data_IF_173487847872
#
_entry.id   IF_173487847872
#
_cell.length_a   1.000
_cell.length_b   1.000
_cell.length_c   1.000
_cell.angle_alpha   90.00
_cell.angle_beta   90.00
_cell.angle_gamma   90.00
#
_symmetry.space_group_name_H-M   'P 1'
#
loop_
_entity.id
_entity.type
_entity.pdbx_description
1 polymer ?
#
# COMPACT_ATOMS: atom_id res chain seq x y z
N UNK A 1 9.11 5.50 -6.50
CA UNK A 1 9.29 5.10 -7.75
C UNK A 1 10.86 4.39 -8.07
N UNK A 2 11.99 5.06 -7.39
CA UNK A 2 12.95 4.30 -7.23
C UNK A 2 13.31 2.95 -6.84
N UNK A 3 13.00 2.93 -5.61
CA UNK A 3 12.34 1.30 -5.11
C UNK A 3 12.03 0.65 -5.93
N UNK A 4 10.70 0.72 -6.15
CA UNK A 4 9.76 -0.35 -7.36
C UNK A 4 10.07 -0.68 -8.90
N UNK A 5 10.81 0.46 -9.38
CA UNK A 5 11.56 -0.28 -10.45
C UNK A 5 12.17 -0.44 -10.72
N UNK A 6 13.11 -0.67 -9.56
CA UNK A 6 14.35 -1.40 -9.20
C UNK A 6 13.90 -2.91 -9.11
N UNK A 7 13.29 -2.92 -7.95
CA UNK A 7 12.62 -3.79 -7.29
C UNK A 7 12.11 -4.86 -8.41
N UNK A 8 11.43 -4.34 -9.60
CA UNK A 8 10.52 -4.65 -10.81
C UNK A 8 11.71 -5.51 -11.70
N UNK A 9 12.50 -4.29 -11.71
CA UNK A 9 13.54 -4.86 -13.04
C UNK A 9 14.47 -5.95 -12.43
N UNK A 10 14.76 -6.19 -11.32
CA UNK A 10 15.23 -7.46 -10.44
C UNK A 10 14.58 -8.92 -10.38
N UNK A 11 13.47 -8.86 -9.97
CA UNK A 11 12.10 -9.53 -9.78
C UNK A 11 11.95 -10.12 -11.28
N UNK A 12 11.41 -9.20 -11.82
CA UNK A 12 10.92 -9.72 -12.86
C UNK A 12 11.54 -10.54 -14.07
N UNK A 13 12.73 -10.37 -14.45
CA UNK A 13 13.23 -11.70 -15.13
C UNK A 13 13.34 -12.92 -13.94
N UNK A 14 14.04 -12.54 -13.10
CA UNK A 14 14.09 -14.07 -12.24
C UNK A 14 12.57 -14.24 -12.33
N UNK A 15 11.51 -14.06 -12.30
CA UNK A 15 10.18 -14.67 -11.96
C UNK A 15 9.76 -15.20 -13.36
N UNK A 16 10.22 -14.74 -14.62
CA UNK A 16 10.04 -15.34 -15.87
C UNK A 16 10.93 -16.43 -16.26
N UNK A 17 11.86 -16.30 -15.62
CA UNK A 17 12.98 -17.31 -16.18
C UNK A 17 12.84 -18.95 -14.83
N UNK A 18 12.48 -18.10 -13.92
CA UNK A 18 12.31 -19.57 -12.64
C UNK A 18 10.81 -20.16 -12.69
N UNK A 19 9.66 -19.02 -12.83
CA UNK A 19 8.10 -20.03 -12.98
C UNK A 19 7.90 -20.19 -14.43
N UNK A 20 8.52 -19.73 -15.45
CA UNK A 20 8.18 -20.06 -16.58
C UNK A 20 7.05 -18.96 -17.23
N UNK A 21 7.08 -17.87 -16.20
CA UNK A 21 5.70 -16.84 -16.62
C UNK A 21 6.18 -16.14 -18.21
N UNK A 22 5.19 -15.71 -18.60
CA UNK A 22 5.15 -14.61 -19.83
C UNK A 22 5.77 -13.40 -19.10
N UNK A 23 5.93 -12.71 -20.04
CA UNK A 23 7.15 -11.73 -19.68
C UNK A 23 5.98 -10.51 -19.24
N UNK A 24 4.92 -10.60 -19.94
CA UNK A 24 3.83 -9.44 -19.20
C UNK A 24 3.26 -10.09 -17.86
N UNK A 25 2.97 -11.14 -17.15
CA UNK A 25 2.73 -11.57 -16.30
C UNK A 25 3.92 -11.65 -15.10
N UNK A 26 5.01 -11.76 -15.37
CA UNK A 26 6.04 -11.65 -14.57
C UNK A 26 6.61 -10.10 -14.55
N UNK A 27 6.25 -9.55 -15.06
CA UNK A 27 6.38 -8.13 -14.83
C UNK A 27 5.65 -6.98 -14.00
N UNK A 28 4.03 -7.81 -14.00
CA UNK A 28 2.85 -7.25 -13.27
C UNK A 28 3.10 -7.94 -12.02
N UNK A 29 3.45 -9.44 -11.53
CA UNK A 29 4.06 -9.92 -10.56
C UNK A 29 5.05 -9.28 -9.84
N UNK A 30 5.94 -8.72 -10.29
CA UNK A 30 7.02 -8.40 -9.84
C UNK A 30 6.62 -6.69 -9.40
N UNK A 31 6.25 -6.12 -10.13
CA UNK A 31 5.59 -4.56 -9.80
C UNK A 31 4.36 -5.01 -8.66
N UNK A 32 3.86 -5.73 -8.22
CA UNK A 32 2.49 -6.08 -7.35
C UNK A 32 3.71 -6.43 -5.71
N UNK A 33 4.80 -7.03 -6.29
CA UNK A 33 5.26 -7.58 -4.76
C UNK A 33 6.42 -6.46 -4.87
N UNK A 34 6.83 -5.05 -5.16
CA UNK A 34 7.59 -4.04 -5.04
C UNK A 34 6.81 -2.90 -4.05
N UNK A 35 5.41 -3.55 -4.25
CA UNK A 35 4.86 -2.76 -3.25
C UNK A 35 4.80 -3.11 -1.65
N UNK A 36 4.52 -1.96 -0.54
CA UNK A 36 4.50 -2.41 0.39
C UNK A 36 3.11 -1.96 1.06
N UNK A 37 2.78 -2.87 2.22
CA UNK A 37 1.72 -2.74 3.08
C UNK A 37 1.25 -1.53 3.49
N UNK A 38 0.48 -0.82 3.41
CA UNK A 38 0.14 0.41 4.01
C UNK A 38 -0.68 0.12 5.67
N UNK A 39 -1.23 -1.09 5.40
CA UNK A 39 -1.69 -1.67 6.73
C UNK A 39 -0.72 -1.94 7.72
N UNK A 40 0.39 -2.57 7.78
CA UNK A 40 1.27 -2.78 8.52
C UNK A 40 1.93 -1.92 8.22
N UNK A 41 2.20 -0.99 7.89
CA UNK A 41 3.49 0.05 8.38
C UNK A 41 2.60 1.46 9.14
N UNK A 42 1.89 1.80 8.66
CA UNK A 42 0.31 2.12 9.60
C UNK A 42 0.23 1.95 11.32
N UNK A 43 -0.25 0.54 11.28
CA UNK A 43 -0.48 -0.13 12.38
C UNK A 43 1.13 0.33 13.20
N UNK A 44 1.97 0.20 12.61
CA UNK A 44 3.32 -0.56 12.99
C UNK A 44 3.90 1.02 13.71
N UNK A 45 3.56 2.21 13.07
CA UNK A 45 3.83 3.50 13.13
C UNK A 45 3.01 4.60 13.78
N UNK A 46 1.72 3.68 14.23
CA UNK A 46 0.65 3.89 14.77
C UNK A 46 0.92 3.99 16.55
N UNK A 47 1.58 2.32 17.04
CA UNK A 47 1.80 1.07 17.92
C UNK A 47 3.02 2.16 18.31
N UNK A 48 3.78 2.75 18.18
CA UNK A 48 4.81 3.19 18.23
C UNK A 48 4.88 5.02 18.92
N UNK A 49 3.67 5.31 18.34
CA UNK A 49 3.19 6.74 18.49
C UNK A 49 4.46 7.51 17.67
N UNK A 50 5.09 6.80 16.48
CA UNK A 50 5.69 7.61 14.81
C UNK A 50 5.21 8.37 13.98
N UNK A 51 3.84 7.99 13.67
CA UNK A 51 3.11 8.87 12.71
C UNK A 51 4.12 10.25 12.02
N UNK A 52 4.19 10.69 13.05
CA UNK A 52 4.48 12.90 13.44
C UNK A 52 6.12 12.57 13.29
N UNK A 53 6.55 11.44 13.18
CA UNK A 53 8.32 11.45 13.25
C UNK A 53 8.96 11.85 11.47
N UNK A 54 9.95 12.36 11.23
CA UNK A 54 10.47 12.17 9.93
C UNK A 54 10.33 11.05 9.27
N UNK A 55 10.67 9.69 9.75
CA UNK A 55 10.82 8.75 8.94
C UNK A 55 9.46 8.14 8.96
N UNK A 56 8.36 8.11 9.95
CA UNK A 56 7.21 8.12 9.58
C UNK A 56 6.32 8.71 8.56
N UNK A 57 6.18 10.19 8.59
CA UNK A 57 5.87 10.91 7.50
C UNK A 57 6.65 10.79 5.90
N UNK A 58 8.26 10.12 6.08
CA UNK A 58 8.65 9.80 4.51
C UNK A 58 7.63 8.08 4.51
N UNK A 59 8.08 7.13 5.57
CA UNK A 59 7.17 5.82 5.14
C UNK A 59 5.88 6.18 4.42
N UNK A 60 4.81 6.74 5.15
CA UNK A 60 3.63 7.17 4.74
C UNK A 60 3.41 7.59 3.17
N UNK A 61 4.43 8.77 2.88
CA UNK A 61 4.77 9.43 1.61
C UNK A 61 5.03 8.84 0.89
N UNK A 62 6.35 7.54 0.93
CA UNK A 62 6.30 6.49 -0.12
C UNK A 62 5.01 5.33 -0.35
N UNK A 63 4.72 5.14 0.81
CA UNK A 63 3.38 3.86 0.75
C UNK A 63 1.89 4.91 -0.11
N UNK A 64 1.41 5.99 0.09
CA UNK A 64 0.84 6.68 -0.86
C UNK A 64 1.42 6.80 -2.29
N UNK A 65 2.35 7.06 -2.31
CA UNK A 65 3.22 6.75 -4.01
C UNK A 65 2.89 5.77 -4.92
N UNK A 66 3.24 4.77 -3.77
CA UNK A 66 3.07 3.58 -4.21
C UNK A 66 1.56 2.74 -4.40
N UNK A 67 0.31 3.70 -3.68
CA UNK A 67 -0.71 2.88 -4.13
C UNK A 67 -1.67 3.86 -5.16
N UNK A 68 -0.89 5.08 -5.59
CA UNK A 68 -0.83 5.74 -6.90
C UNK A 68 -0.56 5.09 -8.09
N UNK A 69 0.37 4.57 -7.62
CA UNK A 69 1.35 3.25 -8.65
C UNK A 69 0.55 2.60 -9.01
N UNK A 70 -0.22 1.50 -7.85
CA UNK A 70 -1.19 0.48 -7.82
C UNK A 70 -2.30 1.00 -9.16
N UNK A 71 -3.08 1.59 -8.73
CA UNK A 71 -4.05 2.11 -9.21
C UNK A 71 -3.55 2.26 -10.95
N UNK A 72 -2.63 3.25 -11.05
CA UNK A 72 -2.39 3.22 -12.41
C UNK A 72 -2.01 1.93 -13.10
N UNK A 73 -1.26 0.70 -12.79
CA UNK A 73 -1.02 -0.44 -13.20
C UNK A 73 -2.40 -0.84 -13.41
N UNK A 74 -3.64 -1.32 -12.61
CA UNK A 74 -4.70 -1.47 -12.66
C UNK A 74 -5.92 -1.13 -13.31
N UNK A 75 -5.59 0.31 -14.02
CA UNK A 75 -6.08 0.63 -14.66
C UNK A 75 -5.62 0.49 -16.47
N UNK A 76 -4.37 0.54 -16.47
CA UNK A 76 -3.51 0.18 -17.64
C UNK A 76 -4.01 -1.16 -17.69
N UNK A 77 -3.36 -2.48 -17.09
CA UNK A 77 -3.38 -3.72 -17.15
C UNK A 77 -4.71 -4.60 -17.23
N UNK A 78 -6.11 -3.85 -16.43
CA UNK A 78 -7.42 -4.10 -16.34
C UNK A 78 -8.23 -3.80 -17.54
N UNK A 79 -7.78 -3.61 -18.26
CA UNK A 79 -8.32 -3.41 -19.66
C UNK A 79 -9.40 -2.40 -19.64
N UNK A 80 -9.34 -1.56 -18.89
CA UNK A 80 -10.57 -0.52 -18.42
C UNK A 80 -10.43 0.40 -19.96
N UNK A 81 -11.51 0.35 -20.41
CA UNK A 81 -11.84 1.40 -21.97
C UNK A 81 -12.70 2.16 -21.31
N UNK A 82 -12.08 3.58 -21.00
CA UNK A 82 -12.82 4.83 -20.46
C UNK A 82 -14.29 5.27 -20.90
N UNK A 83 -15.21 5.51 -20.80
CA UNK A 83 -16.22 5.77 -21.62
C UNK A 83 -16.50 7.22 -21.78
N UNK A 84 -16.78 8.01 -22.91
CA UNK A 84 -16.94 8.75 -23.48
C UNK A 84 -17.83 9.84 -22.28
N UNK A 85 -18.36 9.41 -21.24
CA UNK A 85 -18.72 9.84 -20.00
C UNK A 85 -18.14 10.31 -18.93
N UNK A 86 -16.63 9.58 -19.02
CA UNK A 86 -15.65 10.10 -18.37
C UNK A 86 -15.14 11.49 -18.12
N UNK A 87 -15.66 12.05 -19.32
CA UNK A 87 -15.48 13.38 -19.19
C UNK A 87 -16.11 14.20 -18.19
N UNK A 88 -17.40 13.94 -17.74
CA UNK A 88 -18.26 14.04 -16.58
C UNK A 88 -17.35 14.05 -14.96
N UNK A 89 -16.43 14.07 -15.10
CA UNK A 89 -15.17 13.95 -13.88
C UNK A 89 -14.72 15.14 -13.82
N UNK A 90 -14.75 15.67 -14.96
CA UNK A 90 -14.20 17.16 -15.09
C UNK A 90 -15.20 18.08 -14.39
N UNK A 91 -15.94 17.72 -13.96
CA UNK A 91 -17.15 18.80 -13.46
C UNK A 91 -16.67 18.12 -11.94
N UNK A 92 -16.48 17.64 -11.36
CA UNK A 92 -15.93 17.03 -10.12
C UNK A 92 -15.45 18.18 -9.08
N UNK A 93 -15.32 19.52 -9.54
CA UNK A 93 -14.67 20.47 -8.83
C UNK A 93 -15.99 20.96 -8.47
N UNK A 94 -16.94 20.95 -9.60
CA UNK A 94 -18.59 21.85 -9.43
C UNK A 94 -19.30 20.69 -8.58
N UNK A 95 -18.66 19.68 -8.40
CA UNK A 95 -19.84 18.61 -7.45
C UNK A 95 -19.06 18.91 -5.87
N UNK A 96 -17.80 19.47 -5.55
CA UNK A 96 -17.43 19.49 -4.25
C UNK A 96 -18.29 20.08 -3.30
N UNK A 97 -19.21 21.28 -3.57
CA UNK A 97 -19.32 21.65 -2.21
C UNK A 97 -20.96 21.01 -2.49
N UNK A 98 -21.23 20.14 -3.25
CA UNK A 98 -22.61 19.12 -2.60
C UNK A 98 -21.89 18.40 -2.00
N UNK A 99 -20.68 17.76 -2.12
CA UNK A 99 -20.34 16.53 -1.32
C UNK A 99 -19.85 17.08 0.38
N UNK A 100 -19.52 18.17 -0.25
CA UNK A 100 -18.94 18.81 1.62
C UNK A 100 -20.46 19.51 2.21
N UNK A 101 -21.57 19.60 1.36
CA UNK A 101 -22.72 19.72 2.43
C UNK A 101 -23.32 18.60 2.79
N UNK A 102 -23.16 17.43 2.03
CA UNK A 102 -23.77 15.80 2.31
C UNK A 102 -23.05 15.56 3.57
N UNK A 103 -22.02 15.55 3.57
CA UNK A 103 -20.99 15.27 4.89
C UNK A 103 -21.66 16.16 6.31
N UNK A 104 -21.92 17.54 6.24
CA UNK A 104 -22.48 18.32 6.64
C UNK A 104 -23.86 17.91 7.45
N UNK A 105 -24.54 17.23 6.72
CA UNK A 105 -25.95 16.78 6.63
C UNK A 105 -26.17 15.42 7.31
N UNK A 106 -25.07 14.67 7.40
CA UNK A 106 -24.31 13.30 7.88
C UNK A 106 -24.10 13.71 9.38
N UNK A 107 -23.50 14.69 9.78
CA UNK A 107 -23.29 15.34 11.08
C UNK A 107 -22.20 14.57 11.52
N UNK A 108 -22.92 13.33 12.92
CA UNK A 108 -21.64 12.64 13.73
C UNK A 108 -22.53 11.14 13.49
N UNK A 109 -21.57 10.29 14.17
CA UNK A 109 -21.44 9.16 14.40
C UNK A 109 -21.71 7.64 13.39
N UNK A 110 -22.79 7.13 13.18
CA UNK A 110 -23.72 6.53 12.31
C UNK A 110 -23.91 7.23 10.57
N UNK A 111 -24.41 8.20 10.94
CA UNK A 111 -24.50 8.82 9.76
C UNK A 111 -23.41 9.33 8.86
N UNK A 112 -22.52 9.85 9.85
CA UNK A 112 -20.50 9.79 9.29
C UNK A 112 -20.39 8.57 8.19
N UNK A 113 -20.42 7.20 9.34
CA UNK A 113 -20.18 5.49 8.28
C UNK A 113 -20.51 5.96 7.55
N UNK A 114 -22.57 5.74 7.18
CA UNK A 114 -23.06 5.46 6.18
C UNK A 114 -22.69 6.64 5.04
N UNK A 115 -22.49 7.44 5.27
CA UNK A 115 -22.18 8.97 4.76
C UNK A 115 -20.89 8.16 3.94
N UNK A 116 -19.78 8.14 4.44
CA UNK A 116 -18.76 7.42 4.11
C UNK A 116 -18.73 6.02 3.04
N UNK A 117 -19.38 5.52 3.50
CA UNK A 117 -19.92 4.40 2.67
C UNK A 117 -20.16 4.69 1.26
N UNK A 118 -21.38 5.40 1.18
CA UNK A 118 -22.22 6.13 -0.08
C UNK A 118 -21.13 6.36 -1.06
N UNK A 119 -20.27 7.39 -0.22
CA UNK A 119 -19.27 8.20 -0.74
C UNK A 119 -18.04 7.28 -1.42
N UNK A 120 -17.88 6.78 -0.82
CA UNK A 120 -16.60 5.38 -1.48
C UNK A 120 -17.23 4.42 -2.26
N UNK A 121 -18.45 3.66 -1.92
CA UNK A 121 -18.85 2.26 -2.28
C UNK A 121 -19.94 2.73 -3.65
N UNK A 122 -20.90 3.59 -3.76
CA UNK A 122 -21.63 4.02 -4.04
C UNK A 122 -21.32 5.05 -5.47
N UNK A 123 -21.33 6.18 -4.67
CA UNK A 123 -20.53 7.98 -5.75
C UNK A 123 -18.97 6.99 -6.17
N UNK A 124 -18.41 7.21 -5.28
CA UNK A 124 -16.70 6.70 -5.78
C UNK A 124 -16.43 5.16 -6.69
N UNK A 125 -17.08 3.72 -6.00
CA UNK A 125 -16.81 3.06 -7.03
C UNK A 125 -17.50 2.39 -7.85
N UNK A 126 -19.03 2.29 -7.93
CA UNK A 126 -19.75 1.45 -8.93
C UNK A 126 -20.22 2.95 -9.48
N UNK A 127 -20.14 4.22 -8.97
CA UNK A 127 -20.06 5.41 -10.09
C UNK A 127 -18.99 5.26 -10.94
N UNK A 128 -17.62 5.30 -11.12
CA UNK A 128 -16.62 5.36 -11.55
C UNK A 128 -16.99 4.11 -12.38
N UNK A 129 -16.88 3.04 -12.54
CA UNK A 129 -16.99 1.50 -12.70
C UNK A 129 -18.33 1.97 -13.85
N UNK A 130 -19.41 2.45 -13.81
CA UNK A 130 -20.25 2.96 -14.51
C UNK A 130 -19.88 3.61 -15.96
N UNK A 131 -18.44 4.56 -15.39
CA UNK A 131 -18.15 5.35 -16.50
C UNK A 131 -17.12 4.61 -17.13
N UNK A 132 -16.63 3.50 -17.02
CA UNK A 132 -15.89 2.28 -17.69
C UNK A 132 -14.17 3.06 -16.89
N UNK A 133 -14.49 3.33 -15.25
CA UNK A 133 -13.33 3.03 -14.43
C UNK A 133 -13.20 2.20 -13.35
N UNK A 134 -12.22 2.07 -12.97
CA UNK A 134 -11.85 1.34 -11.83
C UNK A 134 -12.42 2.08 -10.47
N UNK A 135 -13.16 0.89 -9.71
CA UNK A 135 -13.68 1.23 -8.09
C UNK A 135 -12.95 2.18 -7.48
N UNK A 136 -11.38 1.72 -7.38
CA UNK A 136 -10.63 2.32 -6.17
C UNK A 136 -10.04 3.69 -6.77
N UNK A 137 -10.01 3.66 -8.16
CA UNK A 137 -10.10 5.15 -8.35
C UNK A 137 -11.00 6.28 -8.01
N UNK A 138 -12.26 5.45 -7.98
CA UNK A 138 -13.11 6.61 -7.72
C UNK A 138 -13.07 6.69 -6.59
N UNK A 139 -12.76 5.52 -5.40
CA UNK A 139 -12.92 5.61 -3.89
C UNK A 139 -11.65 6.79 -3.67
N UNK A 140 -10.40 6.76 -4.14
CA UNK A 140 -9.64 7.19 -3.81
C UNK A 140 -9.86 8.87 -4.36
N UNK A 141 -10.47 9.22 -5.02
CA UNK A 141 -11.16 10.30 -5.71
C UNK A 141 -12.12 11.03 -4.76
N UNK A 142 -13.21 10.20 -4.14
CA UNK A 142 -13.99 10.67 -3.08
C UNK A 142 -12.98 11.13 -2.05
N UNK A 143 -12.19 10.46 -1.54
CA UNK A 143 -12.03 10.84 -0.59
C UNK A 143 -10.23 12.18 -0.57
N UNK A 144 -9.75 12.19 -1.64
CA UNK A 144 -9.19 13.40 -2.38
C UNK A 144 -10.12 14.93 -1.81
N UNK A 145 -11.36 14.75 -3.08
CA UNK A 145 -12.08 15.89 -2.72
C UNK A 145 -12.60 16.22 -1.33
N UNK A 146 -12.39 15.30 -0.18
CA UNK A 146 -13.21 14.99 1.05
C UNK A 146 -11.96 15.56 1.87
N UNK A 147 -10.81 15.26 1.64
CA UNK A 147 -9.99 15.59 2.58
C UNK A 147 -9.85 17.36 2.61
N UNK A 148 -9.62 18.06 2.54
CA UNK A 148 -10.00 19.43 2.52
C UNK A 148 -11.19 19.78 3.50
N UNK A 149 -12.57 18.77 3.79
CA UNK A 149 -13.41 19.33 4.38
C UNK A 149 -12.66 19.44 6.16
N UNK A 150 -13.97 20.13 6.82
CA UNK A 150 -13.63 20.18 8.49
C UNK A 150 -13.58 19.10 9.30
N UNK A 151 -14.63 18.23 8.77
CA UNK A 151 -14.79 16.54 9.48
C UNK A 151 -14.26 15.63 8.92
N UNK A 152 -12.79 15.92 7.82
CA UNK A 152 -12.40 15.05 7.29
C UNK A 152 -11.63 13.51 7.87
N UNK A 153 -11.29 14.14 9.33
CA UNK A 153 -10.52 13.11 10.51
C UNK A 153 -11.57 12.54 10.91
N UNK A 154 -12.69 13.18 11.09
CA UNK A 154 -14.22 12.74 11.64
C UNK A 154 -14.13 11.09 10.74
N UNK A 155 -14.59 11.32 9.83
CA UNK A 155 -14.79 10.58 8.25
C UNK A 155 -13.87 9.17 8.30
N UNK A 156 -12.57 9.87 8.48
CA UNK A 156 -11.56 8.69 8.25
C UNK A 156 -11.43 7.43 9.73
N UNK A 157 -11.48 8.59 10.37
CA UNK A 157 -11.87 7.77 12.06
C UNK A 157 -12.94 6.76 12.12
N UNK A 158 -14.20 6.89 11.50
CA UNK A 158 -14.89 6.26 11.44
C UNK A 158 -15.13 5.14 10.56
N UNK A 159 -14.42 5.64 9.41
CA UNK A 159 -14.37 4.57 8.18
C UNK A 159 -12.90 3.31 8.45
N UNK A 160 -12.55 3.55 9.35
CA UNK A 160 -11.18 3.27 10.24
C UNK A 160 -11.66 2.34 10.76
N UNK A 161 -12.28 1.63 11.35
CA UNK A 161 -12.63 0.51 11.94
C UNK A 161 -13.32 -0.63 10.67
N UNK A 162 -14.34 0.04 9.88
CA UNK A 162 -14.71 -1.02 8.99
C UNK A 162 -13.92 -1.23 8.03
N UNK A 163 -12.76 -0.42 8.15
CA UNK A 163 -11.86 -0.86 6.41
C UNK A 163 -10.82 -2.23 7.40
N UNK A 164 -11.17 -2.38 8.54
CA UNK A 164 -10.27 -3.56 9.36
C UNK A 164 -11.24 -4.59 9.01
N UNK A 165 -12.84 -4.51 9.33
CA UNK A 165 -13.57 -5.54 9.40
C UNK A 165 -13.70 -5.91 7.58
N UNK A 166 -13.69 -5.25 6.74
CA UNK A 166 -13.43 -5.94 5.39
C UNK A 166 -12.18 -6.34 4.72
N UNK A 167 -11.08 -5.70 5.35
CA UNK A 167 -9.64 -6.43 5.48
C UNK A 167 -9.36 -7.91 5.99
N UNK A 168 -10.02 -8.49 6.81
CA UNK A 168 -10.43 -9.92 7.81
C UNK A 168 -11.05 -10.54 6.75
N UNK A 169 -12.64 -10.12 6.00
CA UNK A 169 -13.21 -10.83 5.25
C UNK A 169 -12.74 -10.81 4.06
N UNK A 170 -12.14 -10.04 3.66
CA UNK A 170 -11.05 -10.03 2.32
C UNK A 170 -9.72 -11.29 2.16
N UNK A 171 -9.20 -11.41 3.33
CA UNK A 171 -8.41 -12.61 3.56
C UNK A 171 -9.15 -13.94 3.99
N UNK A 172 -10.42 -13.69 4.93
CA UNK A 172 -11.00 -15.07 4.94
C UNK A 172 -11.49 -15.44 3.39
N UNK A 173 -11.87 -14.81 2.67
CA UNK A 173 -12.60 -14.93 1.18
C UNK A 173 -11.06 -15.90 0.85
N UNK A 174 -10.15 -15.04 0.80
CA UNK A 174 -9.07 -15.53 -0.09
C UNK A 174 -9.02 -16.93 0.16
N UNK A 175 -8.36 -16.72 1.38
CA UNK A 175 -8.55 -18.81 2.45
C UNK A 175 -9.62 -19.29 2.32
N UNK A 176 -10.63 -19.59 1.45
CA UNK A 176 -11.49 -19.95 1.48
C UNK A 176 -11.81 -20.31 0.06
N UNK A 177 -10.83 -19.51 -0.86
CA UNK A 177 -10.80 -20.08 -2.02
C UNK A 177 -9.85 -21.16 -2.61
N UNK A 178 -9.30 -21.28 -1.98
CA UNK A 178 -7.96 -22.44 -2.28
C UNK A 178 -7.51 -23.09 -0.95
N UNK A 179 -7.23 -24.82 -0.82
CA UNK A 179 -5.81 -24.90 0.15
C UNK A 179 -4.86 -24.26 -0.49
N UNK A 180 -3.73 -24.28 -0.29
CA UNK A 180 -2.23 -24.13 -0.85
C UNK A 180 -1.42 -25.56 -0.49
N UNK A 181 -0.91 -25.79 -1.78
CA UNK A 181 -0.04 -26.99 -2.51
C UNK A 181 1.13 -26.62 -1.59
N UNK A 182 2.38 -27.56 -2.10
CA UNK A 182 3.65 -27.30 -1.37
C UNK A 182 4.46 -26.54 -2.22
N UNK A 183 3.76 -26.26 -3.37
CA UNK A 183 4.54 -25.46 -4.59
C UNK A 183 4.13 -24.12 -4.00
N UNK A 184 2.78 -23.53 -4.06
CA UNK A 184 2.57 -22.51 -3.24
C UNK A 184 3.42 -22.11 -1.62
N UNK A 185 3.33 -23.30 -1.14
CA UNK A 185 4.26 -22.98 0.55
C UNK A 185 5.86 -22.92 -0.05
N UNK A 186 6.24 -23.09 -0.81
CA UNK A 186 7.57 -23.80 -1.43
C UNK A 186 7.99 -21.55 -1.69
N UNK A 187 6.89 -21.04 -2.55
CA UNK A 187 6.62 -19.84 -3.23
C UNK A 187 6.91 -18.61 -2.23
N UNK A 188 5.93 -18.85 -1.29
CA UNK A 188 5.62 -18.24 -0.42
C UNK A 188 7.10 -17.84 0.78
N UNK A 189 7.81 -18.74 1.20
CA UNK A 189 8.73 -18.80 1.87
C UNK A 189 9.88 -18.51 0.85
N UNK A 190 9.88 -18.71 -0.66
CA UNK A 190 11.20 -18.05 -0.67
C UNK A 190 10.58 -16.06 -1.28
N UNK A 191 9.38 -15.58 -1.11
CA UNK A 191 9.41 -14.62 -0.95
C UNK A 191 9.46 -13.97 0.49
N UNK A 192 9.29 -14.58 1.56
CA UNK A 192 9.69 -14.32 2.92
C UNK A 192 11.54 -14.00 3.15
N UNK A 193 12.19 -15.00 2.70
CA UNK A 193 13.25 -14.90 2.67
C UNK A 193 14.06 -13.66 1.61
N UNK A 194 13.06 -13.17 0.74
CA UNK A 194 13.47 -11.79 -0.36
C UNK A 194 13.41 -10.39 0.51
N UNK A 195 12.31 -10.76 1.76
CA UNK A 195 11.98 -9.32 2.54
C UNK A 195 13.42 -8.79 3.00
N UNK A 196 14.47 -9.43 3.77
CA UNK A 196 15.62 -8.87 3.81
C UNK A 196 16.59 -7.93 2.96
N UNK A 197 16.22 -8.46 1.78
CA UNK A 197 17.03 -7.82 0.66
C UNK A 197 16.11 -6.46 0.28
N UNK A 198 14.26 -6.94 0.01
CA UNK A 198 13.47 -5.55 0.24
C UNK A 198 14.07 -4.69 0.92
N UNK A 199 14.20 -4.89 2.74
CA UNK A 199 14.67 -3.90 3.64
C UNK A 199 15.99 -3.31 3.31
N UNK A 200 16.83 -4.39 2.87
CA UNK A 200 18.43 -3.52 2.44
C UNK A 200 18.23 -2.40 1.13
N UNK A 201 17.49 -3.15 0.18
CA UNK A 201 17.40 -1.84 -0.69
C UNK A 201 16.39 -0.61 -0.08
N UNK A 202 15.48 -0.71 0.48
CA UNK A 202 15.03 0.12 0.90
C UNK A 202 15.84 1.07 1.70
N UNK A 203 16.84 0.85 2.79
CA UNK A 203 17.73 1.29 3.67
C UNK A 203 18.64 1.70 2.92
N UNK A 204 19.17 1.37 2.02
CA UNK A 204 20.30 1.71 0.68
C UNK A 204 19.84 3.37 0.14
N UNK A 205 18.18 3.46 -0.79
CA UNK A 205 17.60 4.25 -0.93
C UNK A 205 17.81 5.44 -0.18
N UNK A 206 17.46 5.01 1.35
CA UNK A 206 16.97 6.14 2.14
C UNK A 206 18.44 7.07 1.97
N UNK A 207 19.49 6.45 2.51
CA UNK A 207 20.45 6.55 3.38
C UNK A 207 21.24 7.30 1.64
N UNK A 208 20.82 6.99 0.39
CA UNK A 208 20.85 7.75 -0.74
C UNK A 208 20.42 9.06 -0.44
N UNK A 209 19.40 9.31 -0.51
CA UNK A 209 18.76 10.63 0.06
C UNK A 209 18.60 11.26 1.02
N UNK A 210 20.21 10.64 2.41
CA UNK A 210 20.21 12.02 3.33
C UNK A 210 19.57 11.44 4.48
N UNK A 211 18.15 10.35 4.45
CA UNK A 211 18.24 9.73 5.80
C UNK A 211 19.24 9.73 6.62
N UNK A 212 19.00 10.09 7.85
CA UNK A 212 20.11 9.14 8.84
C UNK A 212 19.61 7.95 9.30
N UNK A 213 20.59 7.05 9.25
CA UNK A 213 20.99 5.72 9.40
C UNK A 213 20.11 5.07 10.09
N UNK A 214 19.76 5.85 11.30
CA UNK A 214 18.44 5.29 12.24
C UNK A 214 17.31 5.43 11.46
N UNK A 215 16.96 6.41 11.52
CA UNK A 215 15.53 6.63 10.42
C UNK A 215 15.44 5.96 9.03
N UNK A 216 16.49 5.86 8.10
CA UNK A 216 16.52 5.27 7.18
C UNK A 216 16.19 3.26 7.42
N UNK A 217 16.59 2.51 8.50
CA UNK A 217 16.65 1.55 8.62
C UNK A 217 14.89 1.28 9.63
N UNK A 218 14.75 2.36 10.18
CA UNK A 218 13.45 2.13 11.04
C UNK A 218 11.91 1.67 9.77
N UNK A 219 12.23 3.22 8.97
CA UNK A 219 11.71 3.26 7.61
C UNK A 219 11.64 1.96 6.50
N UNK A 220 12.67 1.64 6.58
CA UNK A 220 13.03 0.33 5.49
C UNK A 220 12.25 -1.15 6.45
N UNK A 221 12.43 -1.32 7.37
CA UNK A 221 11.14 -2.37 8.16
C UNK A 221 10.14 -2.27 8.23
N UNK A 222 9.54 -1.07 8.54
CA UNK A 222 7.93 -0.74 8.06
C UNK A 222 7.72 -0.94 6.78
N UNK A 223 8.31 -0.76 5.70
CA UNK A 223 8.50 -0.63 3.91
C UNK A 223 8.94 -2.48 3.70
N UNK A 224 9.64 -3.11 4.52
CA UNK A 224 9.56 -4.40 4.14
C UNK A 224 8.68 -5.48 3.26
N UNK A 225 7.36 -5.50 3.96
CA UNK A 225 6.60 -6.34 4.05
C UNK A 225 5.89 -6.01 2.56
N UNK A 226 5.28 -6.80 2.11
CA UNK A 226 4.59 -7.02 1.01
C UNK A 226 2.85 -6.47 1.05
N UNK A 227 2.28 -6.00 -0.10
CA UNK A 227 0.96 -5.54 -0.12
C UNK A 227 -0.25 -5.97 -0.12
N UNK A 228 -1.29 -5.74 0.17
CA UNK A 228 -2.70 -5.96 0.01
C UNK A 228 -2.58 -5.81 -1.45
N UNK A 229 -2.36 -4.66 -2.26
CA UNK A 229 -2.61 -4.49 -3.91
C UNK A 229 -1.85 -5.76 -4.51
N UNK A 230 -0.91 -6.58 -3.74
CA UNK A 230 -0.46 -7.64 -4.85
C UNK A 230 -1.63 -8.50 -5.11
N UNK A 231 -2.52 -9.18 -3.53
CA UNK A 231 -3.70 -9.69 -3.96
C UNK A 231 -4.78 -9.10 -4.83
N UNK A 232 -5.00 -8.17 -4.80
CA UNK A 232 -6.02 -7.13 -5.54
C UNK A 232 -5.58 -7.41 -6.88
N UNK A 233 -4.40 -7.13 -7.73
CA UNK A 233 -3.86 -7.30 -8.82
C UNK A 233 -3.80 -9.14 -9.39
N UNK A 234 -3.96 -9.49 -8.12
CA UNK A 234 -3.57 -10.89 -8.68
C UNK A 234 -5.01 -11.60 -9.12
N UNK A 235 -5.91 -11.16 -7.51
CA UNK A 235 -7.52 -11.70 -7.79
C UNK A 235 -8.16 -11.46 -9.37
N UNK A 236 -7.58 -9.97 -9.94
CA UNK A 236 -8.67 -9.40 -10.51
C UNK A 236 -7.52 -9.77 -11.91
N UNK A 237 -6.40 -10.37 -12.08
CA UNK A 237 -5.43 -10.34 -13.28
C UNK A 237 -4.76 -11.19 -13.80
N UNK A 238 -4.52 -11.84 -12.29
CA UNK A 238 -3.36 -13.41 -12.40
C UNK A 238 -3.97 -13.87 -10.98
N UNK A 239 -5.40 -14.49 -11.57
CA UNK A 239 -6.54 -15.91 -10.32
C UNK A 239 -5.59 -17.04 -9.76
N UNK A 240 -4.58 -17.41 -10.86
CA UNK A 240 -3.85 -18.88 -10.38
C UNK A 240 -2.79 -18.38 -9.15
N UNK A 241 -1.98 -17.16 -9.45
CA UNK A 241 -1.38 -16.72 -8.36
C UNK A 241 -1.77 -16.23 -6.98
N UNK A 242 -3.73 -16.19 -6.81
CA UNK A 242 -3.65 -15.47 -5.50
C UNK A 242 -3.48 -16.25 -4.28
N UNK A 243 -3.87 -17.24 -4.26
CA UNK A 243 -3.42 -18.29 -2.87
C UNK A 243 -1.66 -17.91 -2.74
N UNK A 244 -0.96 -18.56 -3.77
CA UNK A 244 0.54 -18.45 -3.39
C UNK A 244 1.06 -16.57 -2.80
N UNK A 245 0.20 -15.80 -3.20
CA UNK A 245 0.25 -14.52 -3.07
C UNK A 245 0.03 -14.47 -1.54
N UNK A 246 -1.33 -14.68 -1.29
CA UNK A 246 -1.67 -14.30 -0.03
C UNK A 246 -1.21 -15.08 0.88
N UNK A 247 -0.61 -16.54 0.71
CA UNK A 247 0.14 -17.31 1.79
C UNK A 247 1.72 -16.41 2.25
N UNK A 248 2.16 -15.75 0.97
CA UNK A 248 3.46 -14.74 0.94
C UNK A 248 2.81 -13.92 1.88
N UNK A 249 1.73 -12.64 1.68
CA UNK A 249 1.87 -11.21 2.80
C UNK A 249 1.82 -11.90 3.68
N UNK A 250 0.73 -13.07 4.09
CA UNK A 250 0.54 -13.55 5.50
C UNK A 250 1.74 -13.80 6.07
N UNK A 251 2.37 -14.97 5.57
CA UNK A 251 3.47 -14.94 6.51
C UNK A 251 4.72 -13.80 6.09
N UNK A 252 4.38 -13.08 5.33
CA UNK A 252 5.67 -11.44 5.69
C UNK A 252 4.91 -11.04 7.01
N UNK A 253 3.74 -10.59 7.28
CA UNK A 253 3.09 -10.10 8.61
C UNK A 253 3.80 -10.70 9.72
N UNK A 254 2.94 -12.12 9.82
CA UNK A 254 3.84 -13.04 10.84
C UNK A 254 5.41 -12.76 11.13
N UNK A 255 6.13 -12.57 10.04
CA UNK A 255 7.67 -12.05 10.42
C UNK A 255 7.90 -10.78 10.60
N UNK A 256 7.41 -9.73 9.86
CA UNK A 256 7.45 -8.92 10.29
C UNK A 256 6.92 -7.93 11.80
N UNK A 257 6.11 -8.81 11.84
CA UNK A 257 5.64 -8.00 13.62
C UNK A 257 6.15 -8.17 14.52
N UNK A 258 7.06 -9.33 14.43
CA UNK A 258 7.73 -9.55 15.68
C UNK A 258 9.32 -8.75 15.46
N UNK A 259 9.60 -8.10 13.98
CA UNK A 259 10.93 -7.60 14.03
C UNK A 259 11.05 -6.64 13.85
N UNK A 260 9.67 -5.95 13.69
CA UNK A 260 9.01 -4.13 14.15
C UNK A 260 9.10 -3.98 15.70
N UNK A 261 8.49 -4.70 16.26
CA UNK A 261 9.01 -4.70 17.43
C UNK A 261 10.24 -4.87 18.28
N UNK A 262 10.74 -5.39 17.77
CA UNK A 262 12.63 -5.38 17.97
C UNK A 262 13.13 -4.27 17.09
N UNK A 263 13.13 -3.68 16.56
CA UNK A 263 13.59 -2.69 15.54
C UNK A 263 14.36 -1.90 16.06
N UNK A 264 14.43 -1.38 17.36
CA UNK A 264 15.09 -0.54 17.72
C UNK A 264 16.09 -1.11 18.74
N UNK A 265 16.35 -2.23 18.77
CA UNK A 265 17.69 -3.63 19.34
C UNK A 265 17.92 -4.12 18.24
N UNK A 266 18.17 -4.15 17.40
CA UNK A 266 18.12 -4.17 16.20
C UNK A 266 19.04 -3.45 15.87
N UNK A 267 18.67 -2.16 15.58
CA UNK A 267 19.47 -1.21 15.21
C UNK A 267 20.47 -0.72 15.60
N UNK A 268 20.39 -0.89 17.18
CA UNK A 268 21.72 -0.67 18.45
C UNK A 268 22.68 -2.07 18.19
N UNK A 269 21.96 -3.06 17.43
CA UNK A 269 22.87 -4.09 17.75
C UNK A 269 24.11 -3.74 16.11
N UNK A 270 23.59 -3.17 15.32
CA UNK A 270 24.03 -2.86 14.18
C UNK A 270 24.82 -1.43 14.23
N UNK A 271 24.56 -0.18 14.79
CA UNK A 271 24.85 0.70 14.81
C UNK A 271 25.83 1.51 14.63
N UNK A 272 27.44 0.60 14.94
CA UNK A 272 28.09 0.45 14.57
C UNK A 272 28.84 0.28 13.10
N UNK A 273 27.94 -0.46 12.87
CA UNK A 273 27.90 -1.02 11.23
C UNK A 273 27.16 0.04 10.24
N UNK A 274 25.89 0.35 10.91
CA UNK A 274 25.41 1.16 9.93
C UNK A 274 25.05 2.30 10.01
N UNK A 275 25.87 3.17 11.05
CA UNK A 275 26.38 4.82 11.47
C UNK A 275 26.94 5.73 10.53
N UNK A 276 27.95 4.52 9.63
CA UNK A 276 29.21 5.17 8.76
C UNK A 276 28.48 5.87 7.41
N UNK A 277 27.04 4.69 7.09
CA UNK A 277 26.45 5.01 5.79
C UNK A 277 25.48 6.59 5.43
N UNK A 278 25.52 7.22 6.75
CA UNK A 278 25.11 7.83 6.67
C UNK A 278 25.78 9.38 7.15
N UNK A 279 25.84 10.36 6.03
CA UNK A 279 27.00 11.44 6.38
C UNK A 279 25.63 12.43 7.18
N UNK A 280 26.79 12.97 8.05
CA UNK A 280 25.84 13.80 8.91
C UNK A 280 26.00 15.86 8.30
N UNK A 281 24.84 15.62 7.68
CA UNK A 281 24.42 16.38 7.04
C UNK A 281 23.77 17.02 8.05
N UNK A 282 24.35 18.02 8.97
CA UNK A 282 23.38 18.88 10.07
C UNK A 282 22.47 19.39 9.06
N UNK A 283 21.11 19.64 9.22
CA UNK A 283 20.26 20.40 8.83
C UNK A 283 20.38 21.65 9.94
N UNK A 284 21.27 22.75 10.03
CA UNK A 284 21.08 23.79 10.47
C UNK A 284 20.62 24.61 9.62
N UNK A 285 18.98 24.63 9.73
CA UNK A 285 17.79 25.46 9.31
C UNK A 285 16.61 24.83 9.88
N UNK A 286 16.15 25.21 10.65
CA UNK A 286 14.97 25.59 11.88
C UNK A 286 14.86 26.10 13.06
N UNK A 287 16.13 27.21 13.36
CA UNK A 287 15.49 27.75 14.83
C UNK A 287 14.60 28.64 14.07
#
# INVERSE_FOLDING_TARGET
LGHSALTTALLGPVLALALGLDWSDALLLAVSLSFSSTVFAAKALEAKRDLGTFYGRTAIGVLIMQDLIALVVLAVWGGQTPSPWTLLLLAIPLVRPLLHRLLDLAGHDELMVLAGLLLALVLGGAGFQALGLSSEIGALTMGLILSTHRQAGELSDALWSLREVFLVGFFLQIGLSGLPDLQDLGFAVVLVLILPAKAALFFLLFVRFGLRARSAFLAALNLATYSEFALIVSATLLPDWLVPLALAVSLAFLVAAPLDRLAQRLFESFETRLGHFAPQKMHRAAQ
#
